data_IF_260089542395
#
_entry.id   IF_260089542395
#
_cell.length_a   1.000
_cell.length_b   1.000
_cell.length_c   1.000
_cell.angle_alpha   90.00
_cell.angle_beta   90.00
_cell.angle_gamma   90.00
#
_symmetry.space_group_name_H-M   'P 1'
#
loop_
_entity.id
_entity.type
_entity.pdbx_description
1 polymer ?
#
# COMPACT_ATOMS: atom_id res chain seq x y z
N UNK A 1 -27.23 41.80 13.02
CA UNK A 1 -26.80 41.65 11.20
C UNK A 1 -25.21 41.06 10.70
N UNK A 2 -25.52 40.08 10.84
CA UNK A 2 -24.32 39.65 10.32
C UNK A 2 -23.66 39.92 8.82
N UNK A 3 -23.15 40.62 8.47
CA UNK A 3 -22.45 41.15 7.29
C UNK A 3 -22.48 39.89 6.09
N UNK A 4 -22.98 40.06 5.26
CA UNK A 4 -23.23 39.35 3.69
C UNK A 4 -21.77 39.26 3.27
N UNK A 5 -21.51 39.83 3.57
CA UNK A 5 -19.67 39.94 2.54
C UNK A 5 -18.71 38.70 3.65
N UNK A 6 -19.29 37.94 4.58
CA UNK A 6 -18.31 37.56 5.61
C UNK A 6 -18.24 36.11 5.20
N UNK A 7 -19.14 35.55 4.54
CA UNK A 7 -19.50 33.97 3.90
C UNK A 7 -18.75 33.78 2.53
N UNK A 8 -18.50 34.93 1.97
CA UNK A 8 -17.64 34.41 0.42
C UNK A 8 -16.01 33.96 0.69
N UNK A 9 -15.68 34.41 1.60
CA UNK A 9 -14.38 34.20 1.98
C UNK A 9 -13.48 32.51 2.17
N UNK A 10 -14.55 32.39 3.34
CA UNK A 10 -14.21 30.61 3.23
C UNK A 10 -14.03 29.72 2.57
N UNK A 11 -15.14 30.10 1.68
CA UNK A 11 -15.00 28.82 0.54
C UNK A 11 -14.08 29.07 -0.37
N UNK A 12 -13.06 29.72 -0.34
CA UNK A 12 -11.89 30.03 -1.31
C UNK A 12 -10.85 29.09 -0.48
N UNK A 13 -10.37 28.90 0.50
CA UNK A 13 -9.75 27.50 1.40
C UNK A 13 -9.77 26.17 0.61
N UNK A 14 -10.81 25.95 0.07
CA UNK A 14 -11.20 24.32 -0.12
C UNK A 14 -10.12 23.92 -1.43
N UNK A 15 -9.19 24.38 -1.43
CA UNK A 15 -8.29 23.90 -3.23
C UNK A 15 -7.16 22.77 -3.17
N UNK A 16 -6.98 22.05 -2.08
CA UNK A 16 -5.85 20.93 -1.98
C UNK A 16 -6.10 19.85 -1.07
N UNK A 17 -7.69 19.50 -1.72
CA UNK A 17 -7.48 18.02 -1.00
C UNK A 17 -6.97 17.09 -2.37
N UNK A 18 -5.88 16.79 -2.19
CA UNK A 18 -4.91 15.83 -3.42
C UNK A 18 -5.82 14.70 -2.88
N UNK A 19 -6.90 14.16 -4.08
CA UNK A 19 -7.35 13.10 -4.54
C UNK A 19 -6.26 11.92 -5.30
N UNK A 20 -5.69 12.62 -5.00
CA UNK A 20 -4.50 11.12 -5.28
C UNK A 20 -4.45 10.17 -4.70
N UNK A 21 -4.49 8.82 -5.23
CA UNK A 21 -4.59 7.49 -4.78
C UNK A 21 -3.39 7.53 -4.27
N UNK A 22 -2.93 6.90 -2.63
CA UNK A 22 -1.93 6.33 -2.49
C UNK A 22 -1.14 5.09 -3.33
N UNK A 23 0.09 5.73 -3.98
CA UNK A 23 0.46 5.45 -5.12
C UNK A 23 1.77 4.12 -5.19
N UNK A 24 1.89 3.19 -5.73
CA UNK A 24 2.98 1.68 -5.50
C UNK A 24 4.30 3.15 -5.56
N UNK A 25 4.53 4.21 -6.24
CA UNK A 25 5.90 5.17 -5.58
C UNK A 25 5.81 5.65 -4.16
N UNK A 26 4.70 5.96 -3.77
CA UNK A 26 4.46 6.12 -2.17
C UNK A 26 4.49 5.47 -0.96
N UNK A 27 3.84 3.61 -1.88
CA UNK A 27 4.14 2.23 -0.98
C UNK A 27 5.94 1.96 -0.78
N UNK A 28 6.81 2.47 -2.04
CA UNK A 28 7.66 1.83 -2.18
C UNK A 28 8.62 2.72 -1.29
N UNK A 29 8.46 4.08 -1.40
CA UNK A 29 8.73 5.05 0.00
C UNK A 29 9.07 4.89 1.25
N UNK A 30 8.29 4.41 1.63
CA UNK A 30 7.67 3.73 3.42
C UNK A 30 8.34 2.34 3.22
N UNK A 31 8.80 1.21 2.70
CA UNK A 31 9.32 -0.33 2.51
C UNK A 31 10.89 0.72 3.68
N UNK A 32 11.49 1.32 3.51
CA UNK A 32 12.82 1.42 4.25
C UNK A 32 12.86 1.36 5.61
N UNK A 33 11.83 1.26 6.60
CA UNK A 33 11.77 0.62 8.06
C UNK A 33 11.38 -0.45 7.57
N UNK A 34 10.33 -1.00 7.14
CA UNK A 34 10.74 -2.66 6.66
C UNK A 34 11.75 -3.46 6.48
N UNK A 35 12.35 -2.57 5.83
CA UNK A 35 14.25 -3.38 5.48
C UNK A 35 14.71 -3.53 6.91
N UNK A 36 14.76 -2.20 7.16
CA UNK A 36 15.89 -1.94 8.35
C UNK A 36 15.18 -2.89 9.34
N UNK A 37 14.34 -2.68 9.69
CA UNK A 37 13.43 -3.80 11.09
C UNK A 37 13.73 -5.14 10.78
N UNK A 38 13.61 -5.96 9.12
CA UNK A 38 14.07 -7.02 9.16
C UNK A 38 15.53 -7.47 9.21
N UNK A 39 16.33 -6.29 9.61
CA UNK A 39 18.10 -6.64 9.49
C UNK A 39 17.88 -6.00 11.04
N UNK A 40 17.38 -5.93 11.90
CA UNK A 40 17.84 -5.41 13.42
C UNK A 40 18.04 -4.20 13.49
N UNK A 41 17.99 -3.21 12.76
CA UNK A 41 19.09 -1.69 12.57
C UNK A 41 17.81 -0.72 12.23
N UNK A 42 16.43 -1.16 12.67
CA UNK A 42 15.68 -0.02 12.70
C UNK A 42 15.53 0.75 13.85
N UNK A 43 15.80 1.74 14.00
CA UNK A 43 14.80 2.78 15.20
C UNK A 43 13.32 2.01 15.50
N UNK A 44 12.28 2.86 16.63
CA UNK A 44 11.18 2.62 16.91
C UNK A 44 10.60 3.49 15.88
N UNK A 45 10.67 4.50 15.70
CA UNK A 45 10.01 5.04 14.28
C UNK A 45 10.09 4.20 12.82
N UNK A 46 11.04 3.73 12.56
CA UNK A 46 11.31 3.17 11.73
C UNK A 46 10.91 1.59 11.39
N UNK A 47 10.34 0.90 12.46
CA UNK A 47 9.72 -0.09 12.27
C UNK A 47 8.49 -0.33 12.89
N UNK A 48 7.81 1.04 13.46
CA UNK A 48 6.20 1.57 13.25
C UNK A 48 5.95 1.82 11.35
N UNK A 49 7.14 2.56 10.91
CA UNK A 49 6.66 2.95 9.06
C UNK A 49 6.77 1.63 8.76
N UNK A 50 7.87 0.15 9.11
CA UNK A 50 7.66 -0.91 8.39
C UNK A 50 6.43 -1.68 8.84
N UNK A 51 6.00 -1.79 9.89
CA UNK A 51 4.57 -1.92 10.44
C UNK A 51 3.43 -1.52 9.92
N UNK A 52 3.08 -0.04 9.28
CA UNK A 52 2.10 0.60 8.34
C UNK A 52 2.29 -0.18 6.83
N UNK A 53 3.71 -0.24 6.25
CA UNK A 53 3.86 -0.94 5.60
C UNK A 53 3.01 -2.82 5.24
N UNK A 54 3.75 -3.24 6.26
CA UNK A 54 3.10 -5.13 6.71
C UNK A 54 1.09 -4.11 6.50
N UNK A 55 1.26 -3.76 7.46
CA UNK A 55 -0.48 -3.64 7.72
C UNK A 55 -1.50 -3.78 6.36
N UNK A 56 -0.92 -2.74 5.52
CA UNK A 56 -1.21 -1.96 4.26
C UNK A 56 -1.14 -3.42 3.54
N UNK A 57 -0.39 -4.17 2.95
CA UNK A 57 -0.15 -5.60 2.50
C UNK A 57 -1.15 -6.36 2.85
N UNK A 58 -1.22 -6.57 4.12
CA UNK A 58 -2.40 -7.60 4.78
C UNK A 58 -3.85 -7.40 4.56
N UNK A 59 -3.94 -5.58 4.73
CA UNK A 59 -5.16 -5.07 4.67
C UNK A 59 -5.97 -5.28 3.18
N UNK A 60 -4.89 -5.15 2.01
CA UNK A 60 -5.42 -5.31 0.61
C UNK A 60 -5.43 -6.58 0.05
N UNK A 61 -4.23 -7.90 0.64
CA UNK A 61 -4.85 -9.11 0.42
C UNK A 61 -5.93 -9.40 1.19
N UNK A 62 -6.42 -8.95 2.48
CA UNK A 62 -7.66 -9.67 3.04
C UNK A 62 -8.80 -8.76 2.55
N UNK A 63 -8.77 -7.43 1.92
CA UNK A 63 -10.10 -7.08 0.92
C UNK A 63 -10.07 -7.72 -0.27
N UNK A 64 -8.76 -8.24 -0.84
CA UNK A 64 -8.82 -9.28 -2.32
C UNK A 64 -9.82 -10.26 -2.01
N UNK A 65 -9.19 -11.21 -0.65
CA UNK A 65 -9.64 -12.50 -0.30
C UNK A 65 -11.21 -12.21 0.37
N UNK A 66 -12.15 -11.57 0.53
CA UNK A 66 -12.99 -11.15 0.74
C UNK A 66 -13.61 -11.11 -0.36
N UNK A 67 -13.06 -10.37 -1.12
CA UNK A 67 -13.85 -10.23 -2.48
C UNK A 67 -13.83 -11.37 -3.39
N UNK A 68 -13.64 -12.44 -3.04
CA UNK A 68 -13.69 -13.74 -3.76
C UNK A 68 -12.33 -13.91 -4.95
N UNK A 69 -11.22 -12.95 -5.09
CA UNK A 69 -10.46 -12.61 -5.77
C UNK A 69 -9.78 -14.17 -5.58
N UNK A 70 -9.70 -14.73 -7.03
CA UNK A 70 -9.36 -16.47 -7.72
C UNK A 70 -7.82 -16.45 -8.08
N UNK A 71 -6.93 -15.29 -8.15
CA UNK A 71 -5.71 -14.70 -8.98
C UNK A 71 -4.76 -14.95 -7.70
N UNK A 72 -4.97 -15.10 -6.28
CA UNK A 72 -4.13 -15.29 -5.41
C UNK A 72 -4.00 -15.86 -4.88
N UNK A 73 -3.20 -17.23 -4.82
CA UNK A 73 -3.86 -18.73 -4.13
C UNK A 73 -2.20 -18.63 -3.46
N UNK A 74 -1.93 -18.56 -2.59
CA UNK A 74 -0.52 -18.70 -1.93
C UNK A 74 -0.50 -19.96 -0.95
N UNK A 75 0.15 -20.80 -0.52
CA UNK A 75 0.35 -22.04 0.06
C UNK A 75 0.18 -21.99 1.37
N UNK A 76 -0.18 -23.01 2.26
CA UNK A 76 -0.92 -23.27 3.37
C UNK A 76 0.12 -22.31 4.58
N UNK A 77 0.07 -21.79 5.32
CA UNK A 77 0.86 -20.88 6.56
C UNK A 77 1.63 -19.48 5.43
N UNK A 78 1.18 -19.19 4.52
CA UNK A 78 1.80 -17.55 4.01
C UNK A 78 1.94 -16.78 5.29
N UNK A 79 2.34 -16.05 5.34
CA UNK A 79 2.65 -14.86 6.57
C UNK A 79 2.67 -13.34 6.10
N UNK A 80 2.09 -12.67 6.62
CA UNK A 80 2.24 -11.07 6.02
C UNK A 80 3.60 -10.74 5.91
N UNK A 81 4.70 -11.24 6.50
CA UNK A 81 6.10 -11.01 5.94
C UNK A 81 6.32 -11.64 4.94
N UNK A 82 5.76 -12.64 4.59
CA UNK A 82 6.46 -13.44 3.22
C UNK A 82 5.57 -12.48 1.60
N UNK A 83 3.77 -12.01 2.05
CA UNK A 83 3.79 -11.26 1.57
C UNK A 83 4.29 -9.91 1.20
N UNK A 84 4.30 -9.05 2.79
CA UNK A 84 4.72 -8.14 2.31
C UNK A 84 6.55 -7.81 1.44
N UNK A 85 7.64 -8.96 1.54
CA UNK A 85 8.63 -9.75 0.63
C UNK A 85 7.90 -9.14 -0.88
N UNK A 86 7.05 -10.56 -1.16
CA UNK A 86 6.79 -10.65 -2.29
C UNK A 86 6.81 -8.95 -3.05
N UNK A 87 5.70 -7.92 -2.41
CA UNK A 87 5.25 -6.63 -2.86
C UNK A 87 6.72 -6.05 -2.41
N UNK A 88 7.56 -6.09 -1.94
CA UNK A 88 8.60 -5.44 -1.79
C UNK A 88 9.38 -5.26 -3.34
N UNK A 89 9.62 -7.21 -3.07
CA UNK A 89 10.12 -6.98 -4.70
C UNK A 89 9.51 -6.68 -5.94
N UNK A 90 8.48 -6.82 -6.06
CA UNK A 90 7.94 -6.53 -7.28
C UNK A 90 8.01 -4.78 -7.47
N UNK A 91 7.99 -3.98 -5.97
CA UNK A 91 8.37 -2.58 -6.24
C UNK A 91 9.20 -2.13 -6.90
N UNK A 92 10.55 -2.85 -6.43
CA UNK A 92 11.78 -2.88 -6.83
C UNK A 92 11.57 -2.85 -8.69
N UNK A 93 11.17 -3.83 -8.81
CA UNK A 93 11.74 -4.68 -10.45
C UNK A 93 10.66 -4.00 -11.28
N UNK A 94 9.34 -3.24 -10.84
CA UNK A 94 8.35 -2.62 -11.81
C UNK A 94 8.58 -1.22 -11.30
N UNK A 95 9.36 0.11 -11.49
CA UNK A 95 9.23 0.94 -11.38
C UNK A 95 8.48 1.75 -12.14
N UNK A 96 7.98 1.04 -13.89
CA UNK A 96 7.37 1.72 -14.85
C UNK A 96 5.75 1.52 -14.00
N UNK A 97 4.93 0.50 -13.03
CA UNK A 97 4.30 0.59 -12.39
C UNK A 97 4.08 1.07 -10.95
N UNK A 98 4.62 1.85 -10.59
CA UNK A 98 4.54 2.40 -9.21
C UNK A 98 3.85 3.73 -9.73
N UNK A 99 3.64 4.00 -10.73
CA UNK A 99 2.53 5.48 -10.65
C UNK A 99 0.94 4.86 -10.51
N UNK A 100 0.75 3.77 -10.70
CA UNK A 100 -0.72 3.31 -10.55
C UNK A 100 -1.10 3.05 -8.59
N UNK A 101 -2.19 2.54 -8.33
CA UNK A 101 -2.29 2.91 -7.01
C UNK A 101 -2.13 1.75 -6.10
N UNK A 102 -1.88 1.85 -4.60
CA UNK A 102 -0.95 1.06 -4.27
C UNK A 102 -1.32 -0.27 -4.03
N UNK A 103 -2.97 -0.48 -3.94
CA UNK A 103 -3.57 -1.64 -3.62
C UNK A 103 -3.11 -2.19 -5.14
N UNK A 104 -3.73 -1.74 -6.12
CA UNK A 104 -3.39 -1.99 -7.42
C UNK A 104 -2.12 -2.65 -7.91
N UNK A 105 -0.98 -2.26 -7.65
CA UNK A 105 0.70 -2.75 -7.26
C UNK A 105 0.51 -3.92 -6.29
N UNK A 106 0.07 -3.99 -5.31
CA UNK A 106 0.12 -4.80 -4.44
C UNK A 106 -0.86 -6.21 -5.01
N UNK A 107 -1.85 -5.95 -5.58
CA UNK A 107 -2.76 -7.26 -6.08
C UNK A 107 -1.84 -7.58 -7.89
N UNK A 108 -1.02 -6.97 -8.03
CA UNK A 108 0.06 -7.22 -9.05
C UNK A 108 1.31 -7.78 -9.11
N UNK A 109 1.48 -7.81 -7.56
CA UNK A 109 2.66 -8.10 -7.02
C UNK A 109 2.06 -9.53 -6.06
N UNK A 110 1.39 -9.89 -5.77
CA UNK A 110 0.76 -11.10 -5.10
C UNK A 110 0.19 -11.96 -6.11
N UNK A 111 -0.40 -11.87 -6.93
CA UNK A 111 -0.77 -12.20 -8.18
C UNK A 111 0.49 -12.51 -8.88
N UNK A 112 1.54 -12.43 -8.97
CA UNK A 112 2.75 -12.43 -9.51
C UNK A 112 3.56 -13.74 -8.39
N UNK A 113 3.48 -13.45 -7.46
CA UNK A 113 4.15 -14.12 -6.58
C UNK A 113 3.49 -15.36 -5.61
N UNK A 114 2.24 -15.71 -6.47
CA UNK A 114 1.02 -16.31 -5.61
C UNK A 114 0.03 -16.87 -6.79
N UNK A 115 0.55 -17.34 -7.84
CA UNK A 115 -0.43 -17.29 -8.98
C UNK A 115 -0.96 -18.62 -8.69
N UNK A 116 -2.27 -18.39 -9.13
CA UNK A 116 -3.95 -19.75 -8.81
C UNK A 116 -3.41 -20.66 -10.11
N UNK A 117 -2.78 -22.43 -9.77
CA UNK A 117 -2.78 -22.68 -10.84
C UNK A 117 -4.53 -22.93 -11.49
N UNK A 118 -4.55 -22.96 -12.69
CA UNK A 118 -5.31 -23.15 -13.80
C UNK A 118 -5.88 -24.55 -13.60
N UNK A 119 -7.10 -25.25 -13.05
CA UNK A 119 -7.51 -26.72 -13.24
C UNK A 119 -8.58 -26.30 -14.61
#
# INVERSE_FOLDING_TARGET
>A
MIKRGSLLAVLLFSSVANAGFYSGNALLSETGGYVKNKNGAATVAEALDGGLFMGYVAGVFDTYSMQGNRNICPDAGMSVGMASDAVLHYLNEHPEQLHYSAPSVIMLALTAAYPCERH
#
